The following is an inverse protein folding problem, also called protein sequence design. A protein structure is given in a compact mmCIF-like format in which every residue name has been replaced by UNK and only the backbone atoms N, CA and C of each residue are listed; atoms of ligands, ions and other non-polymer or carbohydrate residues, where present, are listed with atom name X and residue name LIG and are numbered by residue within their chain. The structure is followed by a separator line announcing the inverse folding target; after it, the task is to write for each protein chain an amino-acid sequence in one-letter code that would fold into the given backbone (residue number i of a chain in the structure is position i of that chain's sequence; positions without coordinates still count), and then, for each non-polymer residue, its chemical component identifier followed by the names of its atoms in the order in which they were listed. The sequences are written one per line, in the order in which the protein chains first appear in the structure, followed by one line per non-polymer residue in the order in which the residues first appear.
data_IF_784015142039
#
_entry.id   IF_784015142039
#
_cell.length_a   1.000
_cell.length_b   1.000
_cell.length_c   1.000
_cell.angle_alpha   90.00
_cell.angle_beta   90.00
_cell.angle_gamma   90.00
#
_symmetry.space_group_name_H-M   'P 1'
#
loop_
_entity.id
_entity.type
_entity.pdbx_description
1 polymer ?
#
# COMPACT_ATOMS: atom_id res chain seq x y z
N UNK A 1 -23.27 -62.63 -55.47
CA UNK A 1 -22.21 -61.82 -55.09
C UNK A 1 -22.81 -60.43 -54.76
N UNK A 2 -23.52 -60.06 -53.52
CA UNK A 2 -24.07 -58.92 -53.38
C UNK A 2 -23.63 -58.53 -51.69
N UNK A 3 -23.16 -57.66 -51.51
CA UNK A 3 -22.24 -56.73 -50.46
C UNK A 3 -22.94 -56.08 -49.82
N UNK A 4 -23.86 -55.81 -48.77
CA UNK A 4 -24.62 -54.78 -48.28
C UNK A 4 -23.56 -54.18 -47.27
N UNK A 5 -23.31 -53.03 -47.60
CA UNK A 5 -22.93 -51.80 -45.85
C UNK A 5 -23.64 -51.40 -45.61
N UNK A 6 -23.72 -51.54 -44.15
CA UNK A 6 -24.19 -51.34 -42.90
C UNK A 6 -23.03 -49.90 -42.50
N UNK A 7 -24.24 -48.81 -42.40
CA UNK A 7 -23.64 -47.34 -42.07
C UNK A 7 -24.04 -47.66 -40.16
N UNK A 8 -22.70 -46.92 -39.77
CA UNK A 8 -22.78 -47.22 -38.18
C UNK A 8 -23.91 -46.29 -37.52
N UNK A 9 -24.63 -46.22 -36.73
CA UNK A 9 -25.32 -45.37 -35.52
C UNK A 9 -23.89 -44.38 -34.77
N UNK A 10 -24.45 -43.81 -34.49
CA UNK A 10 -23.62 -42.58 -33.64
C UNK A 10 -24.33 -42.10 -33.03
N UNK A 11 -24.36 -42.67 -31.32
CA UNK A 11 -25.32 -42.63 -30.19
C UNK A 11 -24.26 -41.61 -29.69
N UNK A 12 -24.99 -40.17 -29.78
CA UNK A 12 -24.42 -38.92 -29.31
C UNK A 12 -24.97 -38.98 -27.53
N UNK A 13 -24.14 -39.21 -26.69
CA UNK A 13 -24.11 -39.30 -24.82
C UNK A 13 -23.97 -38.30 -24.89
N UNK A 14 -24.70 -37.18 -24.43
CA UNK A 14 -24.96 -36.08 -23.62
C UNK A 14 -24.61 -36.37 -22.20
N UNK A 15 -22.94 -35.64 -21.80
CA UNK A 15 -22.62 -36.14 -20.48
C UNK A 15 -23.12 -34.84 -19.78
N UNK A 16 -23.73 -35.43 -19.11
CA UNK A 16 -24.64 -34.84 -17.53
C UNK A 16 -23.56 -34.07 -16.43
N UNK A 17 -22.01 -35.01 -16.39
CA UNK A 17 -21.59 -34.93 -15.54
C UNK A 17 -20.68 -33.23 -15.73
N UNK A 18 -20.71 -32.39 -16.65
CA UNK A 18 -20.25 -30.98 -16.63
C UNK A 18 -20.89 -30.25 -15.59
N UNK A 19 -22.42 -30.23 -15.56
CA UNK A 19 -23.20 -29.51 -15.23
C UNK A 19 -23.04 -29.19 -13.43
N UNK A 20 -22.26 -30.61 -12.98
CA UNK A 20 -22.23 -30.67 -11.59
C UNK A 20 -20.80 -30.09 -10.99
N UNK A 21 -19.91 -30.59 -11.96
CA UNK A 21 -18.53 -29.79 -11.42
C UNK A 21 -18.51 -28.22 -12.13
N UNK A 22 -19.20 -27.32 -12.35
CA UNK A 22 -19.34 -25.82 -12.86
C UNK A 22 -20.34 -25.46 -11.38
N UNK A 23 -21.39 -26.01 -11.10
CA UNK A 23 -21.96 -25.73 -9.47
C UNK A 23 -20.78 -25.80 -8.15
N UNK A 24 -20.45 -26.88 -8.31
CA UNK A 24 -19.18 -27.12 -7.22
C UNK A 24 -18.33 -26.28 -7.36
N UNK A 25 -17.64 -25.88 -8.43
CA UNK A 25 -16.48 -25.13 -8.34
C UNK A 25 -16.70 -23.67 -7.94
N UNK A 26 -18.24 -22.70 -8.46
CA UNK A 26 -18.80 -21.45 -8.43
C UNK A 26 -19.41 -21.28 -7.04
N UNK A 27 -19.56 -22.61 -6.46
CA UNK A 27 -20.19 -22.46 -4.86
C UNK A 27 -19.19 -22.50 -3.71
N UNK A 28 -17.65 -22.96 -4.31
CA UNK A 28 -16.75 -22.76 -3.66
C UNK A 28 -15.59 -21.18 -3.92
N UNK A 29 -16.07 -20.67 -4.87
CA UNK A 29 -15.80 -19.45 -5.42
C UNK A 29 -16.45 -18.17 -4.26
N UNK A 30 -17.49 -18.68 -4.12
CA UNK A 30 -18.34 -17.65 -3.39
C UNK A 30 -17.94 -17.76 -2.01
N UNK A 31 -18.29 -19.08 -1.54
CA UNK A 31 -17.51 -19.29 -0.13
C UNK A 31 -16.44 -18.35 0.07
N UNK A 32 -15.30 -18.51 -0.60
CA UNK A 32 -13.98 -18.03 -0.73
C UNK A 32 -13.94 -16.67 -0.33
N UNK A 33 -15.04 -16.12 -1.34
CA UNK A 33 -15.13 -14.31 -1.61
C UNK A 33 -15.85 -13.89 -0.59
N UNK A 34 -16.59 -14.42 0.43
CA UNK A 34 -17.03 -13.70 1.47
C UNK A 34 -16.28 -14.20 2.58
N UNK A 35 -15.59 -15.00 2.48
CA UNK A 35 -14.35 -14.84 3.55
C UNK A 35 -13.69 -13.98 3.59
N UNK A 36 -13.04 -13.90 2.31
CA UNK A 36 -12.02 -12.48 1.97
C UNK A 36 -13.06 -11.56 2.57
N UNK A 37 -14.26 -11.12 2.43
CA UNK A 37 -14.89 -9.82 2.78
C UNK A 37 -14.79 -10.05 4.33
N UNK A 38 -15.97 -11.31 4.97
CA UNK A 38 -15.60 -11.38 6.30
C UNK A 38 -14.05 -11.17 7.21
N UNK A 39 -12.83 -11.08 6.31
CA UNK A 39 -11.41 -10.83 7.21
C UNK A 39 -10.84 -9.10 6.57
N UNK A 40 -11.84 -8.59 5.72
CA UNK A 40 -11.50 -7.41 5.19
C UNK A 40 -10.81 -6.77 3.74
N UNK A 41 -10.49 -8.12 3.51
CA UNK A 41 -9.05 -8.09 2.31
C UNK A 41 -10.17 -8.94 0.89
N UNK A 42 -10.03 -7.04 0.91
CA UNK A 42 -11.31 -7.03 -0.45
C UNK A 42 -10.43 -7.04 -1.66
N UNK A 43 -9.07 -6.63 -1.82
CA UNK A 43 -7.91 -7.34 -2.75
C UNK A 43 -8.04 -9.00 -3.65
N UNK A 44 -7.86 -9.63 -2.03
CA UNK A 44 -8.00 -11.06 -2.10
C UNK A 44 -9.61 -11.73 -3.37
N UNK A 45 -10.69 -11.16 -2.05
CA UNK A 45 -12.04 -10.92 -3.21
C UNK A 45 -12.10 -10.61 -4.27
N UNK A 46 -12.10 -9.24 -4.61
CA UNK A 46 -11.49 -9.04 -5.89
C UNK A 46 -10.97 -9.82 -7.03
N UNK A 47 -9.73 -10.26 -6.82
CA UNK A 47 -9.17 -11.10 -7.76
C UNK A 47 -9.97 -12.54 -7.58
N UNK A 48 -10.43 -12.87 -6.83
CA UNK A 48 -11.09 -14.59 -7.35
C UNK A 48 -12.57 -14.14 -7.85
N UNK A 49 -13.48 -13.39 -7.50
CA UNK A 49 -14.25 -12.77 -8.28
C UNK A 49 -13.79 -12.37 -9.79
N UNK A 50 -12.94 -11.52 -10.22
CA UNK A 50 -12.66 -11.83 -11.72
C UNK A 50 -12.46 -12.55 -12.18
N UNK A 51 -11.78 -13.66 -11.62
CA UNK A 51 -10.91 -14.96 -11.82
C UNK A 51 -12.26 -16.05 -12.06
N UNK A 52 -13.49 -15.73 -11.66
CA UNK A 52 -14.54 -16.68 -12.03
C UNK A 52 -14.98 -16.24 -12.85
N UNK A 53 -15.11 -17.33 -14.14
CA UNK A 53 -16.19 -17.12 -15.39
C UNK A 53 -17.62 -16.86 -15.26
N UNK A 54 -18.19 -17.10 -14.03
CA UNK A 54 -19.42 -16.80 -13.90
C UNK A 54 -19.64 -15.14 -12.85
N UNK A 55 -18.44 -14.64 -12.92
CA UNK A 55 -18.30 -13.75 -11.96
C UNK A 55 -19.82 -12.29 -12.21
N UNK A 56 -20.72 -12.31 -11.02
CA UNK A 56 -21.41 -11.22 -10.93
C UNK A 56 -20.60 -9.96 -11.59
N UNK A 57 -21.28 -9.29 -12.54
CA UNK A 57 -20.23 -8.03 -12.91
C UNK A 57 -20.93 -6.57 -11.89
N UNK A 58 -22.07 -7.25 -11.61
CA UNK A 58 -22.41 -6.04 -9.88
C UNK A 58 -21.58 -6.20 -8.77
N UNK A 59 -21.09 -7.66 -8.27
CA UNK A 59 -20.08 -8.08 -7.01
C UNK A 59 -18.67 -8.12 -7.50
N UNK A 60 -18.63 -7.97 -8.80
CA UNK A 60 -16.85 -7.35 -8.95
C UNK A 60 -17.24 -5.86 -8.78
N UNK A 61 -18.35 -5.06 -9.20
CA UNK A 61 -18.38 -3.66 -9.48
C UNK A 61 -18.20 -3.38 -7.73
N UNK A 62 -19.15 -3.83 -6.95
CA UNK A 62 -18.87 -3.34 -5.85
C UNK A 62 -18.00 -3.41 -4.73
N UNK A 63 -16.98 -4.85 -4.97
CA UNK A 63 -15.85 -5.32 -4.18
C UNK A 63 -14.56 -4.23 -5.08
N UNK A 64 -14.71 -3.78 -5.98
CA UNK A 64 -13.90 -2.34 -6.50
C UNK A 64 -14.06 -1.08 -5.87
N UNK A 65 -15.58 -0.90 -5.91
CA UNK A 65 -16.03 -0.07 -4.91
C UNK A 65 -15.03 -0.04 -3.67
N UNK A 66 -15.61 -0.98 -2.80
CA UNK A 66 -14.78 -1.29 -1.39
C UNK A 66 -13.66 -0.92 -0.88
N UNK A 67 -12.94 -1.68 -2.44
CA UNK A 67 -11.66 -1.81 -2.00
C UNK A 67 -10.78 -0.21 -2.28
N UNK A 68 -11.83 0.55 -3.45
CA UNK A 68 -11.13 1.70 -3.51
C UNK A 68 -11.71 2.46 -2.22
N UNK A 69 -12.55 2.46 -1.95
CA UNK A 69 -12.95 3.55 -0.64
C UNK A 69 -12.03 3.13 1.17
N UNK A 70 -12.04 1.73 1.20
CA UNK A 70 -11.75 0.90 2.30
C UNK A 70 -10.19 0.61 2.72
N UNK A 71 -9.90 0.45 1.26
CA UNK A 71 -8.12 -0.17 1.12
C UNK A 71 -7.96 -1.54 1.94
N UNK A 72 -7.13 -1.00 2.82
CA UNK A 72 -6.47 -1.64 3.70
C UNK A 72 -6.90 -1.23 5.29
N UNK A 73 -7.87 -0.24 5.33
CA UNK A 73 -8.17 -0.12 6.65
C UNK A 73 -9.12 -1.31 7.41
N UNK A 74 -9.62 -2.26 6.25
CA UNK A 74 -10.58 -3.43 7.71
C UNK A 74 -9.72 -4.29 7.25
N UNK A 75 -8.37 -4.14 7.18
CA UNK A 75 -7.69 -5.96 7.63
C UNK A 75 -7.76 -6.08 9.22
N UNK A 76 -7.48 -4.66 10.01
CA UNK A 76 -6.91 -4.96 11.44
C UNK A 76 -8.55 -4.80 11.94
N UNK A 77 -9.30 -3.78 11.67
CA UNK A 77 -10.64 -3.77 11.93
C UNK A 77 -11.84 -4.23 11.14
N UNK A 78 -12.97 -4.53 12.14
CA UNK A 78 -14.28 -4.45 11.31
C UNK A 78 -15.01 -3.10 11.30
N UNK A 79 -16.76 -3.15 10.53
CA UNK A 79 -16.80 -1.89 10.67
C UNK A 79 -17.55 -1.00 12.01
N UNK A 80 -17.29 -2.08 12.90
CA UNK A 80 -17.80 -1.64 14.63
C UNK A 80 -16.25 -1.22 15.35
N UNK A 81 -15.48 -1.15 14.19
CA UNK A 81 -13.87 -1.19 15.35
C UNK A 81 -13.72 -2.21 16.14
N UNK A 82 -14.06 -3.54 16.07
CA UNK A 82 -13.44 -4.55 16.81
C UNK A 82 -12.49 -5.03 15.89
N UNK A 83 -11.38 -5.47 16.88
CA UNK A 83 -9.65 -6.29 16.23
C UNK A 83 -10.56 -7.54 15.43
N UNK A 84 -9.82 -8.04 14.21
CA UNK A 84 -9.85 -9.06 13.57
C UNK A 84 -9.09 -9.73 14.33
N UNK A 85 -9.43 -11.11 14.29
CA UNK A 85 -8.60 -12.56 14.99
C UNK A 85 -7.26 -12.57 14.76
N UNK A 86 -6.66 -12.18 13.40
CA UNK A 86 -5.48 -12.48 13.05
C UNK A 86 -4.60 -10.79 13.70
N UNK A 87 -5.17 -10.01 14.13
CA UNK A 87 -4.64 -9.03 15.04
C UNK A 87 -4.47 -8.82 16.23
N UNK A 88 -5.58 -9.99 16.85
CA UNK A 88 -5.72 -10.12 18.51
C UNK A 88 -4.29 -11.30 18.73
N UNK A 89 -4.04 -12.57 17.58
CA UNK A 89 -3.65 -13.17 17.85
C UNK A 89 -1.95 -12.68 18.14
N UNK A 90 -1.64 -11.59 17.03
CA UNK A 90 -0.82 -11.37 16.59
C UNK A 90 0.11 -10.29 17.88
N UNK A 91 -1.35 -9.69 18.48
CA UNK A 91 -0.83 -8.90 19.62
C UNK A 91 -0.84 -9.53 20.96
N UNK A 92 -1.07 -10.95 20.88
CA UNK A 92 -1.03 -11.61 22.41
C UNK A 92 0.29 -12.29 22.30
N UNK A 93 0.73 -13.01 21.23
CA UNK A 93 2.50 -13.20 20.61
C UNK A 93 3.53 -11.88 20.88
N UNK A 94 3.15 -10.76 20.91
CA UNK A 94 3.97 -9.16 21.53
C UNK A 94 3.46 -9.04 23.02
N UNK A 95 2.60 -10.05 23.74
CA UNK A 95 2.82 -9.46 25.21
C UNK A 95 1.67 -8.64 24.96
N UNK A 96 0.41 -8.27 24.92
CA UNK A 96 -0.66 -7.90 24.93
C UNK A 96 -1.88 -8.68 25.60
N UNK A 97 -2.03 -8.87 27.08
CA UNK A 97 -3.22 -9.67 27.69
C UNK A 97 -4.31 -9.09 26.90
N UNK A 98 -4.87 -10.32 27.47
CA UNK A 98 -6.84 -9.97 26.78
C UNK A 98 -7.83 -9.40 26.45
N UNK A 99 -8.44 -8.56 25.78
CA UNK A 99 -9.46 -7.66 25.65
C UNK A 99 -10.12 -7.60 27.14
N UNK A 100 -10.19 -6.71 28.24
CA UNK A 100 -11.14 -6.77 28.89
C UNK A 100 -12.37 -5.89 28.73
N UNK A 101 -13.86 -6.48 28.19
CA UNK A 101 -14.83 -5.63 27.80
C UNK A 101 -14.89 -4.41 28.48
N UNK A 102 -14.73 -3.92 29.52
CA UNK A 102 -15.05 -2.37 30.46
C UNK A 102 -14.33 -1.31 29.10
N UNK A 103 -13.46 -1.63 28.01
CA UNK A 103 -13.38 -0.38 27.60
C UNK A 103 -13.21 -0.95 25.69
N UNK A 104 -13.52 0.15 24.74
CA UNK A 104 -13.69 -0.48 23.30
C UNK A 104 -12.56 -0.63 23.26
N UNK A 105 -12.76 -2.18 22.14
CA UNK A 105 -11.64 -2.56 22.03
C UNK A 105 -10.51 -1.44 21.21
N UNK A 106 -10.92 -0.87 20.22
CA UNK A 106 -10.13 -0.23 19.72
C UNK A 106 -8.87 1.02 20.48
N UNK A 107 -9.50 1.64 21.93
CA UNK A 107 -9.05 2.60 22.73
C UNK A 107 -7.93 1.36 23.28
N UNK A 108 -8.08 0.63 23.84
CA UNK A 108 -7.90 -0.33 24.79
C UNK A 108 -6.22 -0.90 23.73
N UNK A 109 -6.46 -1.77 22.75
CA UNK A 109 -5.77 -2.02 21.46
C UNK A 109 -4.47 -0.24 20.97
N UNK A 110 -5.39 0.44 21.02
CA UNK A 110 -4.21 1.83 20.73
C UNK A 110 -3.60 1.60 22.50
N UNK A 111 -4.57 2.04 23.30
CA UNK A 111 -2.96 2.71 24.37
C UNK A 111 -1.97 1.55 24.73
N UNK A 112 -2.09 -0.06 24.62
CA UNK A 112 -1.16 -0.85 24.46
C UNK A 112 0.00 -0.57 23.87
N UNK A 113 -0.68 -0.41 22.15
CA UNK A 113 0.01 -0.32 21.06
C UNK A 113 1.14 0.91 21.14
N UNK A 114 0.40 2.01 21.43
CA UNK A 114 1.40 3.32 21.47
C UNK A 114 2.57 3.17 22.48
N UNK A 115 2.13 2.55 24.22
CA UNK A 115 3.39 1.90 24.77
C UNK A 115 4.45 0.95 24.42
N UNK A 116 3.31 0.23 23.41
CA UNK A 116 4.74 -1.11 23.81
C UNK A 116 5.34 -1.44 22.44
N UNK A 117 4.66 -1.09 21.15
CA UNK A 117 4.83 -1.28 20.00
C UNK A 117 5.32 0.14 19.05
N UNK A 118 5.21 1.53 19.53
CA UNK A 118 5.68 2.64 19.01
C UNK A 118 6.78 2.73 19.37
N UNK A 119 7.84 2.85 18.39
CA UNK A 119 9.37 3.21 18.38
C UNK A 119 9.88 5.05 19.52
N UNK A 120 10.46 4.99 20.71
CA UNK A 120 10.99 6.20 20.77
C UNK A 120 12.06 6.55 19.93
N UNK A 121 12.21 7.85 19.36
CA UNK A 121 12.78 8.54 18.83
C UNK A 121 13.16 8.25 17.30
N UNK A 122 13.97 8.51 16.72
CA UNK A 122 13.99 8.58 15.27
C UNK A 122 14.29 7.14 14.59
N UNK A 123 13.85 7.10 13.32
CA UNK A 123 13.97 5.70 12.47
C UNK A 123 14.87 5.32 12.32
N UNK A 124 16.14 6.05 12.00
CA UNK A 124 17.53 5.70 11.80
C UNK A 124 18.35 5.79 12.84
N UNK A 125 17.66 6.08 14.11
CA UNK A 125 18.76 5.69 15.59
C UNK A 125 18.73 4.37 15.53
N UNK A 126 19.06 3.74 16.55
CA UNK A 126 19.45 2.22 16.25
C UNK A 126 18.17 1.42 16.54
N UNK A 127 18.08 0.85 15.59
CA UNK A 127 16.99 0.03 15.71
C UNK A 127 17.12 -1.24 16.66
N UNK A 128 15.96 -1.34 17.17
CA UNK A 128 16.14 -2.22 18.52
C UNK A 128 15.63 -3.78 17.93
N UNK A 129 16.43 -4.35 18.12
CA UNK A 129 16.03 -6.33 18.22
C UNK A 129 15.15 -6.72 18.84
N UNK A 130 14.17 -5.83 19.01
CA UNK A 130 13.36 -6.09 20.67
C UNK A 130 12.22 -7.13 20.14
N UNK A 131 11.98 -7.42 18.66
CA UNK A 131 11.06 -8.39 18.20
C UNK A 131 12.02 -9.34 17.48
N UNK A 132 13.25 -9.57 17.33
CA UNK A 132 13.45 -10.39 15.86
C UNK A 132 13.29 -11.69 16.47
N UNK A 133 13.69 -12.65 17.52
CA UNK A 133 13.36 -13.06 18.41
C UNK A 133 11.43 -14.14 18.08
N UNK A 134 11.18 -12.98 17.90
CA UNK A 134 9.41 -13.53 17.88
C UNK A 134 9.21 -13.70 16.28
N UNK A 135 10.38 -13.13 14.94
CA UNK A 135 9.90 -13.05 13.88
C UNK A 135 9.81 -14.24 12.98
N UNK A 136 9.72 -15.49 13.67
CA UNK A 136 9.31 -16.81 12.96
C UNK A 136 7.98 -17.00 13.00
N UNK A 137 7.28 -16.52 14.28
CA UNK A 137 5.73 -16.54 14.75
C UNK A 137 4.97 -15.63 14.28
N UNK A 138 5.51 -14.32 14.30
CA UNK A 138 4.67 -12.72 13.67
C UNK A 138 4.67 -12.53 12.52
N UNK A 139 5.95 -13.01 11.94
CA UNK A 139 6.14 -12.35 10.69
C UNK A 139 4.93 -13.29 9.41
N UNK A 140 4.34 -14.27 9.66
CA UNK A 140 3.00 -14.99 8.74
C UNK A 140 1.77 -14.00 9.25
N UNK A 141 1.41 -13.73 10.56
CA UNK A 141 0.26 -12.81 10.94
C UNK A 141 0.88 -11.65 9.80
N UNK A 142 1.89 -10.59 10.06
CA UNK A 142 2.00 -9.37 9.66
C UNK A 142 1.78 -9.75 8.18
N UNK A 143 2.38 -10.86 7.61
CA UNK A 143 2.03 -10.81 6.41
C UNK A 143 0.40 -10.87 5.57
N UNK A 144 -0.31 -11.63 6.28
CA UNK A 144 -2.01 -11.88 6.36
C UNK A 144 -2.37 -10.33 6.51
N UNK A 145 -1.70 -9.62 7.23
CA UNK A 145 -2.47 -8.23 7.98
C UNK A 145 -1.79 -7.37 7.03
N UNK A 146 -0.59 -7.05 5.64
CA UNK A 146 -0.67 -6.54 4.55
C UNK A 146 0.39 -5.75 5.30
N UNK A 147 1.62 -6.16 5.89
CA UNK A 147 2.51 -5.14 6.00
C UNK A 147 3.86 -5.89 5.92
N UNK A 148 3.61 -7.43 4.64
CA UNK A 148 5.13 -7.54 4.34
C UNK A 148 5.31 -7.72 3.08
N UNK A 149 4.29 -8.36 2.18
CA UNK A 149 4.20 -8.67 0.99
C UNK A 149 3.90 -7.45 -0.23
N UNK A 150 4.81 -7.42 -1.43
CA UNK A 150 4.80 -6.63 -2.31
C UNK A 150 2.54 -6.15 -2.54
N UNK A 151 2.51 -5.20 -2.61
CA UNK A 151 0.89 -5.29 -3.19
C UNK A 151 0.72 -4.58 -4.61
N UNK A 152 -0.03 -5.01 -5.68
CA UNK A 152 0.11 -5.05 -7.04
C UNK A 152 -0.86 -3.80 -7.18
N UNK A 153 -0.85 -2.97 -8.58
CA UNK A 153 -2.08 -2.49 -9.11
C UNK A 153 -3.44 -3.58 -9.72
N UNK A 154 -4.38 -2.75 -9.19
CA UNK A 154 -5.91 -3.54 -9.33
C UNK A 154 -6.46 -2.75 -10.35
N UNK A 155 -5.99 -2.45 -10.99
CA UNK A 155 -6.44 -1.29 -12.12
C UNK A 155 -5.24 -1.17 -13.57
N UNK A 156 -5.69 -1.07 -14.35
CA UNK A 156 -4.74 -0.73 -15.28
C UNK A 156 -4.44 0.66 -16.19
N UNK A 157 -5.61 1.30 -15.63
CA UNK A 157 -5.66 3.02 -15.53
C UNK A 157 -5.96 3.53 -14.69
N UNK A 158 -5.13 4.62 -14.42
CA UNK A 158 -5.38 5.85 -13.28
C UNK A 158 -5.93 7.12 -13.76
N UNK A 159 -6.24 8.34 -13.22
CA UNK A 159 -6.18 9.57 -13.90
C UNK A 159 -4.54 9.80 -13.37
N UNK A 160 -3.98 9.65 -12.51
CA UNK A 160 -2.93 9.61 -11.76
C UNK A 160 -2.16 9.28 -10.89
N UNK A 161 -0.54 9.13 -10.48
CA UNK A 161 -0.44 8.30 -9.43
C UNK A 161 0.11 9.47 -9.04
N UNK A 162 0.24 8.91 -7.40
CA UNK A 162 0.82 9.97 -6.16
C UNK A 162 2.23 9.12 -5.64
N UNK A 163 3.30 9.55 -6.08
CA UNK A 163 4.93 8.58 -5.19
C UNK A 163 4.87 9.11 -3.72
N UNK A 164 4.37 8.37 -2.81
CA UNK A 164 5.11 8.97 -0.97
C UNK A 164 6.83 9.66 -1.13
N UNK A 165 7.10 10.83 -0.85
CA UNK A 165 8.27 10.74 0.10
C UNK A 165 9.24 9.74 0.90
N UNK A 166 10.54 9.73 0.76
CA UNK A 166 11.45 9.05 1.91
C UNK A 166 12.78 9.61 1.38
N UNK A 167 13.60 8.38 2.40
CA UNK A 167 15.12 9.01 1.75
C UNK A 167 15.40 8.37 0.98
N UNK A 168 16.67 8.92 0.42
CA UNK A 168 17.01 8.20 -1.07
C UNK A 168 16.74 7.19 -1.68
N UNK A 169 17.38 6.06 -0.67
CA UNK A 169 16.75 4.36 -1.35
C UNK A 169 15.88 3.81 -1.06
N UNK A 170 14.70 4.87 -0.92
CA UNK A 170 13.54 4.52 -0.45
C UNK A 170 12.34 5.20 -1.82
N UNK A 171 13.10 6.30 -1.98
CA UNK A 171 13.04 7.18 -3.24
C UNK A 171 12.79 6.63 -3.96
N UNK A 172 14.41 5.65 -4.64
CA UNK A 172 14.42 5.20 -5.66
C UNK A 172 14.03 3.71 -6.14
N UNK A 173 13.68 2.82 -4.67
CA UNK A 173 12.64 2.18 -4.95
C UNK A 173 11.54 2.31 -4.99
N UNK A 174 10.89 3.15 -4.82
CA UNK A 174 9.03 3.61 -5.16
C UNK A 174 9.40 3.87 -6.99
N UNK A 175 10.01 4.95 -7.29
CA UNK A 175 10.27 5.32 -8.67
C UNK A 175 10.92 3.97 -9.77
N UNK A 176 11.49 3.07 -8.97
CA UNK A 176 11.51 1.84 -9.52
C UNK A 176 10.49 1.01 -9.92
N UNK A 177 9.65 0.39 -8.62
CA UNK A 177 8.73 -0.07 -8.73
C UNK A 177 7.52 0.96 -9.21
N UNK A 178 7.23 1.77 -9.47
CA UNK A 178 6.11 2.63 -10.54
C UNK A 178 6.43 2.54 -11.75
N UNK A 179 8.37 1.95 -12.62
CA UNK A 179 8.32 2.32 -14.08
C UNK A 179 8.33 -0.05 -14.19
N UNK A 180 8.17 -0.36 -12.68
CA UNK A 180 8.07 -1.66 -12.90
C UNK A 180 6.18 -1.95 -13.53
N UNK A 181 5.46 -1.40 -12.91
CA UNK A 181 4.27 -1.29 -12.87
C UNK A 181 3.54 -0.72 -14.59
N UNK A 182 4.67 0.63 -15.02
CA UNK A 182 4.39 0.55 -16.41
C UNK A 182 4.57 0.05 -17.21
N UNK A 183 5.95 -0.68 -16.97
CA UNK A 183 6.00 -2.23 -17.99
C UNK A 183 5.04 -3.12 -18.52
N UNK A 184 4.61 -3.54 -16.91
CA UNK A 184 3.47 -3.69 -16.55
C UNK A 184 1.96 -3.86 -17.30
N UNK A 185 1.51 -2.54 -18.44
CA UNK A 185 0.84 -1.63 -18.48
C UNK A 185 -0.05 -1.11 -17.88
N UNK A 186 0.16 -0.24 -16.57
CA UNK A 186 -0.16 0.27 -16.08
C UNK A 186 -0.26 2.05 -16.38
N UNK A 187 -1.15 2.41 -16.83
CA UNK A 187 -1.09 3.97 -17.26
C UNK A 187 -1.97 5.33 -16.70
N UNK A 188 -1.05 6.40 -16.59
CA UNK A 188 -1.89 7.44 -15.97
C UNK A 188 -0.71 8.47 -16.72
N UNK A 189 -1.72 9.74 -16.57
CA UNK A 189 -1.76 11.26 -17.03
C UNK A 189 -0.96 12.17 -15.85
N UNK A 190 -0.70 12.10 -14.93
CA UNK A 190 0.28 12.87 -14.13
C UNK A 190 0.40 11.77 -13.37
N UNK A 191 1.94 12.67 -12.83
CA UNK A 191 2.73 11.78 -11.58
C UNK A 191 2.84 13.17 -10.78
N UNK A 192 2.40 12.91 -9.19
CA UNK A 192 2.98 13.81 -8.23
C UNK A 192 3.61 13.16 -7.11
N UNK A 193 5.04 14.32 -7.03
CA UNK A 193 5.56 13.62 -6.43
C UNK A 193 5.63 14.25 -4.64
N UNK A 194 5.00 13.68 -3.77
CA UNK A 194 4.62 13.91 -2.63
C UNK A 194 5.90 14.24 -1.71
N UNK A 195 6.67 15.24 -1.39
CA UNK A 195 7.50 15.33 -0.93
C UNK A 195 7.67 16.40 0.49
N UNK A 196 8.35 17.00 1.35
CA UNK A 196 8.30 17.74 1.80
C UNK A 196 9.86 18.08 2.22
N UNK A 197 9.97 19.43 2.64
CA UNK A 197 10.78 20.62 2.86
C UNK A 197 11.93 20.06 3.75
N UNK A 198 11.79 18.97 4.17
CA UNK A 198 12.91 18.58 5.19
C UNK A 198 14.44 18.59 4.77
N UNK A 199 15.56 19.09 5.78
CA UNK A 199 16.72 18.84 5.36
C UNK A 199 16.87 17.23 4.87
N UNK A 200 18.00 17.14 4.01
CA UNK A 200 18.61 15.83 3.65
C UNK A 200 19.49 15.37 5.11
N UNK A 201 19.25 14.27 5.46
CA UNK A 201 20.14 13.09 6.15
C UNK A 201 21.32 12.96 5.67
N UNK A 202 22.27 13.95 5.91
CA UNK A 202 23.97 14.35 4.94
C UNK A 202 24.43 12.59 5.08
N UNK A 203 24.34 11.65 6.21
CA UNK A 203 25.29 10.79 6.50
C UNK A 203 24.42 9.24 5.43
N UNK A 204 23.34 9.83 4.94
CA UNK A 204 22.90 8.76 3.75
C UNK A 204 22.43 9.52 2.75
N UNK A 205 22.19 10.73 2.47
CA UNK A 205 21.45 11.87 1.39
C UNK A 205 22.77 12.66 1.51
N UNK A 206 23.82 12.70 0.14
CA UNK A 206 25.23 12.94 -0.05
C UNK A 206 25.34 13.02 -1.46
N UNK A 207 26.21 13.61 -1.94
CA UNK A 207 26.83 13.79 -3.66
C UNK A 207 27.23 12.45 -3.44
N UNK A 208 27.92 11.70 -2.77
CA UNK A 208 28.33 10.53 -3.54
C UNK A 208 27.34 9.24 -3.39
N UNK A 209 26.28 9.10 -2.89
CA UNK A 209 25.13 8.25 -2.61
C UNK A 209 24.07 8.54 -3.44
N UNK A 210 24.31 10.15 -3.86
CA UNK A 210 23.18 10.57 -5.74
C UNK A 210 23.99 9.69 -6.58
N UNK A 211 25.67 9.95 -6.74
CA UNK A 211 26.33 9.38 -7.76
C UNK A 211 26.06 7.87 -7.71
N UNK A 212 26.19 7.12 -6.76
CA UNK A 212 25.68 5.57 -6.76
C UNK A 212 24.85 5.03 -6.69
N UNK A 213 24.59 4.45 -7.97
CA UNK A 213 23.53 3.26 -8.03
C UNK A 213 23.49 2.02 -7.92
N UNK A 214 25.13 1.53 -7.01
CA UNK A 214 25.35 0.23 -7.68
C UNK A 214 24.41 -0.89 -6.14
N UNK A 215 23.85 -0.03 -5.00
CA UNK A 215 22.42 -0.65 -4.53
C UNK A 215 21.32 -0.50 -4.57
N UNK A 216 21.35 0.52 -5.55
CA UNK A 216 19.48 0.66 -6.61
C UNK A 216 19.38 -0.17 -7.19
N UNK A 217 17.96 -0.91 -6.97
CA UNK A 217 17.42 -1.26 -8.38
C UNK A 217 17.43 0.11 -9.60
N UNK A 218 16.79 1.21 -9.60
CA UNK A 218 17.05 2.04 -10.22
C UNK A 218 18.13 2.94 -10.65
N UNK A 219 18.52 2.81 -12.11
CA UNK A 219 19.60 3.04 -12.94
C UNK A 219 20.09 4.65 -13.39
N UNK A 220 21.06 4.92 -13.34
CA UNK A 220 21.22 5.71 -13.64
C UNK A 220 21.51 6.37 -14.97
N UNK A 221 21.19 6.97 -15.75
CA UNK A 221 21.17 6.87 -17.30
C UNK A 221 22.41 7.62 -18.02
N UNK A 222 23.21 6.94 -18.57
CA UNK A 222 24.52 6.96 -18.88
C UNK A 222 24.74 8.49 -19.59
N UNK A 223 23.81 9.10 -20.48
CA UNK A 223 23.76 10.71 -20.11
C UNK A 223 22.90 11.29 -19.87
N UNK A 224 23.24 11.63 -18.58
CA UNK A 224 22.75 12.30 -17.80
C UNK A 224 24.12 13.04 -16.99
N UNK A 225 24.35 14.51 -16.77
CA UNK A 225 25.24 15.04 -16.40
C UNK A 225 25.33 15.26 -14.72
N UNK A 226 25.61 15.22 -14.10
CA UNK A 226 25.68 15.74 -12.32
C UNK A 226 25.74 17.45 -12.39
N UNK A 227 24.42 17.55 -11.51
CA UNK A 227 23.80 19.22 -11.52
C UNK A 227 25.31 19.90 -10.87
N UNK A 228 25.79 21.14 -10.95
CA UNK A 228 26.52 22.23 -10.37
C UNK A 228 26.27 22.13 -9.19
N UNK A 229 25.44 22.44 -8.63
CA UNK A 229 24.84 21.93 -7.14
C UNK A 229 23.59 20.98 -6.64
N UNK A 230 24.04 20.38 -5.56
CA UNK A 230 23.38 19.13 -5.06
C UNK A 230 22.18 19.64 -4.45
N UNK A 231 21.06 18.58 -4.10
CA UNK A 231 19.88 18.76 -3.21
C UNK A 231 20.24 18.88 -1.79
N UNK A 232 19.31 19.46 -0.96
CA UNK A 232 19.54 20.18 -0.07
C UNK A 232 18.40 19.75 0.90
N UNK A 233 17.09 19.09 0.06
CA UNK A 233 15.38 19.08 0.63
C UNK A 233 15.59 17.76 -0.03
N UNK A 234 14.40 17.54 0.70
CA UNK A 234 13.70 15.91 -0.04
C UNK A 234 13.30 16.12 -1.28
N UNK A 235 12.55 17.27 -1.40
CA UNK A 235 12.23 18.07 -2.95
C UNK A 235 12.66 17.97 -3.91
N UNK A 236 14.08 18.35 -3.59
CA UNK A 236 15.24 18.71 -4.77
C UNK A 236 15.51 17.43 -4.78
N UNK A 237 15.80 16.51 -3.62
CA UNK A 237 16.55 15.27 -4.10
C UNK A 237 15.43 14.23 -5.06
N UNK A 238 14.27 14.17 -4.48
CA UNK A 238 13.34 13.41 -5.82
C UNK A 238 13.26 14.05 -6.71
N UNK A 239 13.42 15.17 -7.32
CA UNK A 239 13.29 15.80 -8.50
C UNK A 239 14.93 15.45 -9.41
N UNK A 240 16.01 15.36 -8.75
CA UNK A 240 17.18 15.05 -9.05
C UNK A 240 17.38 13.62 -9.40
N UNK A 241 16.27 12.14 -8.42
CA UNK A 241 16.13 11.19 -8.76
C UNK A 241 15.17 11.03 -10.18
N UNK A 242 14.42 11.61 -10.49
CA UNK A 242 13.77 11.39 -11.55
C UNK A 242 14.45 12.04 -12.35
N UNK A 243 15.48 12.99 -12.51
CA UNK A 243 16.00 13.69 -14.00
C UNK A 243 16.92 12.51 -13.66
N UNK A 244 17.60 12.04 -13.14
CA UNK A 244 19.16 10.91 -13.33
C UNK A 244 18.65 9.69 -13.80
N UNK A 245 16.98 9.30 -13.50
CA UNK A 245 17.42 7.62 -13.74
C UNK A 245 16.62 7.18 -15.16
N UNK A 246 17.06 6.08 -15.35
CA UNK A 246 16.32 5.56 -16.86
C UNK A 246 14.94 5.16 -16.89
N UNK A 247 14.20 5.96 -17.55
CA UNK A 247 13.09 5.72 -17.30
C UNK A 247 12.39 5.40 -19.21
N UNK A 248 11.05 4.77 -19.13
CA UNK A 248 11.04 4.68 -20.44
C UNK A 248 10.35 5.62 -21.18
N UNK A 249 10.81 5.91 -21.67
CA UNK A 249 10.35 7.42 -23.06
C UNK A 249 8.85 7.85 -23.26
N UNK A 250 8.22 6.68 -23.38
CA UNK A 250 6.75 7.04 -23.19
C UNK A 250 5.90 7.33 -22.19
N UNK A 251 6.66 7.05 -20.72
CA UNK A 251 6.82 7.55 -19.56
C UNK A 251 6.47 9.00 -19.21
N UNK A 252 8.17 9.29 -19.58
CA UNK A 252 8.95 10.83 -19.45
C UNK A 252 8.30 11.46 -20.10
N UNK A 253 7.32 11.39 -21.32
CA UNK A 253 5.93 12.22 -21.56
C UNK A 253 4.94 12.52 -20.43
N UNK A 254 4.49 11.72 -19.50
CA UNK A 254 3.64 11.91 -18.23
C UNK A 254 3.85 13.46 -17.97
N UNK A 255 3.18 14.15 -17.40
CA UNK A 255 3.12 15.41 -16.77
C UNK A 255 3.73 15.34 -14.95
N UNK A 256 4.64 15.94 -14.76
CA UNK A 256 4.80 15.80 -13.22
C UNK A 256 5.24 17.05 -12.85
N UNK A 257 4.58 16.90 -11.66
CA UNK A 257 4.60 17.80 -10.57
C UNK A 257 5.11 17.03 -9.40
N UNK A 258 6.11 17.95 -8.86
CA UNK A 258 7.26 17.92 -7.53
C UNK A 258 5.98 18.75 -6.03
N UNK A 259 5.35 18.49 -5.32
CA UNK A 259 4.82 18.33 -4.39
C UNK A 259 5.77 18.76 -3.46
N UNK A 260 5.52 20.34 -2.58
CA UNK A 260 6.65 20.58 -1.62
C UNK A 260 5.73 21.08 -0.47
N UNK A 261 5.66 19.87 0.42
CA UNK A 261 5.15 20.85 1.87
C UNK A 261 6.22 21.84 2.24
N UNK A 262 6.06 22.41 2.89
CA UNK A 262 6.78 23.44 3.58
C UNK A 262 7.18 22.86 5.49
N UNK A 263 8.16 23.45 6.13
CA UNK A 263 8.81 23.46 7.08
C UNK A 263 7.37 24.18 7.78
N UNK A 264 6.94 22.97 9.40
CA UNK A 264 5.71 24.02 10.08
C UNK A 264 6.61 24.22 10.94
N UNK A 265 5.97 25.33 11.59
CA UNK A 265 6.67 25.74 13.19
C UNK A 265 6.17 25.01 14.07
N UNK A 266 6.09 24.39 15.61
CA UNK A 266 5.96 23.75 16.63
C UNK A 266 4.43 25.14 17.17
N UNK A 267 3.84 24.22 18.00
CA UNK A 267 2.81 25.05 18.33
C UNK A 267 3.15 26.92 19.33
N UNK A 268 4.24 26.21 19.61
CA UNK A 268 5.18 28.12 20.49
C UNK A 268 5.46 29.00 19.43
N UNK A 269 6.01 28.35 18.18
CA UNK A 269 6.78 29.35 16.87
C UNK A 269 8.46 28.84 17.08
N UNK A 270 8.39 27.88 18.31
CA UNK A 270 10.00 28.12 18.38
C UNK A 270 11.10 26.95 17.55
N UNK A 271 10.15 26.00 17.35
CA UNK A 271 11.00 25.23 16.66
C UNK A 271 10.60 24.73 15.24
N UNK A 272 11.49 24.01 14.38
CA UNK A 272 10.48 23.94 12.71
C UNK A 272 10.40 21.97 13.34
N UNK A 273 9.00 21.88 12.70
CA UNK A 273 8.73 20.31 12.65
C UNK A 273 8.53 19.95 10.87
N UNK A 274 9.22 19.09 11.37
CA UNK A 274 9.23 18.66 9.47
C UNK A 274 7.57 17.80 9.11
N UNK A 275 7.01 18.07 7.67
CA UNK A 275 6.12 18.07 7.21
C UNK A 275 5.97 16.56 7.07
N UNK A 276 4.67 16.05 7.26
CA UNK A 276 4.57 15.02 7.49
C UNK A 276 3.82 14.59 6.59
N UNK A 277 3.29 12.78 5.86
CA UNK A 277 2.39 12.68 5.08
C UNK A 277 1.39 13.37 4.73
N UNK A 278 0.47 13.81 6.17
CA UNK A 278 -0.51 14.69 6.11
C UNK A 278 -0.54 15.41 5.56
N UNK A 279 0.40 16.39 5.36
CA UNK A 279 0.91 17.66 5.18
C UNK A 279 0.90 17.87 3.05
N UNK A 280 1.46 16.47 3.05
CA UNK A 280 2.00 16.27 1.83
C UNK A 280 0.75 16.24 0.99
N UNK A 281 0.29 15.54 1.51
CA UNK A 281 -1.16 14.96 0.61
C UNK A 281 -2.31 16.51 0.54
N UNK A 282 -2.13 17.23 1.77
CA UNK A 282 -2.97 18.20 1.74
C UNK A 282 -1.78 19.58 0.59
N UNK A 283 -1.16 19.48 0.30
CA UNK A 283 -0.25 20.09 -0.08
C UNK A 283 -0.19 19.93 -1.92
N UNK A 284 -0.89 18.50 -1.91
CA UNK A 284 -1.12 17.86 -3.72
C UNK A 284 -2.46 18.44 -3.37
N UNK A 285 -3.54 18.15 -2.70
CA UNK A 285 -4.71 18.91 -3.15
C UNK A 285 -5.10 20.52 -3.31
N UNK A 286 -4.24 21.17 -2.86
CA UNK A 286 -4.13 22.22 -3.03
C UNK A 286 -3.41 22.55 -4.69
N UNK A 287 -3.16 21.89 -5.24
CA UNK A 287 -2.72 21.80 -7.07
C UNK A 287 -3.98 21.73 -7.47
N UNK A 288 -5.04 21.37 -7.08
CA UNK A 288 -6.15 20.88 -7.53
C UNK A 288 -5.80 19.70 -8.65
N UNK A 289 -5.36 18.62 -7.98
CA UNK A 289 -5.64 17.38 -9.23
C UNK A 289 -6.95 16.52 -9.73
N UNK A 290 -6.95 16.48 -10.91
CA UNK A 290 -8.27 15.99 -11.64
C UNK A 290 -9.01 15.04 -10.77
N UNK A 291 -9.81 14.72 -10.42
CA UNK A 291 -10.87 13.92 -10.18
C UNK A 291 -10.63 12.23 -10.76
N UNK A 292 -10.77 11.63 -9.90
CA UNK A 292 -10.78 9.97 -10.20
C UNK A 292 -10.16 8.93 -9.68
N UNK A 293 -9.51 7.96 -10.23
CA UNK A 293 -8.61 6.78 -9.65
C UNK A 293 -7.35 6.79 -9.44
N UNK A 294 -6.63 7.36 -8.74
CA UNK A 294 -5.22 7.47 -8.05
C UNK A 294 -4.93 6.07 -7.64
N UNK A 295 -3.50 5.63 -8.55
CA UNK A 295 -2.37 4.72 -7.71
C UNK A 295 -1.53 5.42 -6.82
N UNK A 296 -1.36 5.15 -5.63
CA UNK A 296 -0.73 5.50 -4.54
C UNK A 296 0.45 4.54 -4.47
N UNK A 297 1.61 5.25 -4.89
CA UNK A 297 2.82 3.67 -4.41
C UNK A 297 3.80 4.47 -3.26
N UNK A 298 3.76 3.58 -2.50
CA UNK A 298 4.83 3.51 -1.72
C UNK A 298 5.12 2.39 -1.41
N UNK A 299 5.76 1.37 -0.02
CA UNK A 299 6.55 0.23 0.00
C UNK A 299 6.35 -0.51 1.62
N UNK A 300 6.15 -1.87 1.63
CA UNK A 300 5.79 -1.74 2.83
C UNK A 300 7.15 -1.61 4.07
N UNK A 301 7.04 -2.06 5.09
CA UNK A 301 5.50 -1.81 6.05
C UNK A 301 4.76 -0.63 5.95
N UNK A 302 5.04 0.40 4.85
CA UNK A 302 4.01 1.72 5.08
C UNK A 302 3.22 1.60 4.72
N UNK A 303 2.75 0.73 3.54
CA UNK A 303 1.49 0.95 2.50
C UNK A 303 -0.27 0.99 3.49
N UNK A 304 -0.31 0.48 4.41
CA UNK A 304 -1.79 0.59 5.08
C UNK A 304 -1.60 1.92 5.89
N UNK A 305 -0.98 2.37 6.47
CA UNK A 305 -0.77 3.59 6.86
C UNK A 305 -0.96 5.12 6.04
N UNK A 306 -0.32 4.90 4.90
CA UNK A 306 -0.19 6.16 4.02
C UNK A 306 -1.19 6.04 3.21
N UNK A 307 -2.34 4.82 2.78
CA UNK A 307 -3.45 4.33 2.38
C UNK A 307 -4.33 5.32 3.23
N UNK A 308 -4.27 4.59 4.95
CA UNK A 308 -5.23 5.34 5.13
C UNK A 308 -5.22 6.84 5.78
N UNK A 309 -4.01 7.28 6.01
CA UNK A 309 -3.40 8.85 5.80
C UNK A 309 -4.55 9.43 4.47
N UNK A 310 -4.23 9.54 3.54
CA UNK A 310 -4.07 9.64 2.01
C UNK A 310 -6.13 9.62 1.91
N UNK A 311 -6.29 8.80 2.09
CA UNK A 311 -8.22 8.38 2.64
C UNK A 311 -8.86 9.33 3.72
N UNK A 312 -7.97 9.40 4.46
CA UNK A 312 -8.80 10.48 5.37
C UNK A 312 -9.09 11.97 5.09
N UNK A 313 -8.01 12.19 4.20
CA UNK A 313 -7.63 13.87 3.79
C UNK A 313 -8.41 13.76 2.76
N UNK A 314 -8.02 13.18 1.61
CA UNK A 314 -8.65 13.60 0.25
C UNK A 314 -10.16 13.35 0.23
N UNK A 315 -10.90 14.50 -0.46
CA UNK A 315 -12.25 13.87 -0.21
C UNK A 315 -12.81 12.47 -0.85
N UNK A 316 -14.14 12.39 -1.33
CA UNK A 316 -14.21 10.92 -1.46
C UNK A 316 -14.71 11.04 -2.96
N UNK A 317 -14.58 12.11 -3.80
CA UNK A 317 -14.09 12.24 -5.09
C UNK A 317 -13.00 11.36 -5.52
N UNK A 318 -11.87 11.45 -5.13
CA UNK A 318 -10.84 10.57 -5.38
C UNK A 318 -10.83 9.65 -4.79
N UNK A 319 -10.37 8.16 -5.40
CA UNK A 319 -10.52 6.87 -5.17
C UNK A 319 -8.56 6.30 -5.05
N UNK A 320 -8.48 5.82 -4.40
CA UNK A 320 -6.80 5.27 -4.57
C UNK A 320 -7.01 3.65 -4.11
N UNK A 321 -5.76 3.18 -5.23
CA UNK A 321 -5.17 2.23 -4.77
C UNK A 321 -3.54 2.34 -4.22
N UNK A 322 -3.81 1.82 -3.24
CA UNK A 322 -2.36 1.90 -2.67
C UNK A 322 -1.43 0.90 -2.97
N UNK A 323 -0.37 1.03 -3.43
CA UNK A 323 0.55 -0.71 -3.86
C UNK A 323 2.23 -0.07 -3.77
N UNK A 324 2.97 -0.91 -3.33
CA UNK A 324 4.20 -0.88 -3.16
C UNK A 324 5.04 -2.12 -3.10
N UNK A 325 6.21 -1.78 -3.15
CA UNK A 325 7.25 -3.23 -3.46
C UNK A 325 7.50 -3.68 -1.67
N UNK A 326 7.54 -5.30 -1.52
CA UNK A 326 7.57 -5.70 -0.15
C UNK A 326 8.49 -4.88 0.89
N UNK A 327 8.58 -5.20 1.82
CA UNK A 327 9.50 -5.19 2.97
C UNK A 327 10.96 -5.92 2.21
N UNK A 328 12.07 -5.34 2.70
CA UNK A 328 13.21 -5.65 2.90
C UNK A 328 13.69 -6.66 3.33
N UNK A 329 14.22 -8.22 2.69
CA UNK A 329 14.70 -9.37 3.69
C UNK A 329 15.11 -8.98 5.37
N UNK A 330 15.77 -8.06 5.70
CA UNK A 330 16.37 -7.34 6.63
C UNK A 330 16.02 -6.42 7.10
N UNK A 331 14.47 -5.78 6.48
CA UNK A 331 13.29 -4.97 7.80
C UNK A 331 13.48 -5.65 8.78
N UNK A 332 13.36 -4.94 9.96
CA UNK A 332 13.62 -5.16 11.44
C UNK A 332 11.73 -4.87 11.87
N UNK A 333 11.84 -6.37 12.77
CA UNK A 333 10.14 -5.99 12.82
C UNK A 333 9.85 -5.20 14.15
N UNK A 334 10.99 -4.61 14.97
CA UNK A 334 10.56 -3.43 15.51
C UNK A 334 9.95 -2.42 14.29
N UNK A 335 10.48 -2.11 13.05
CA UNK A 335 10.19 -1.29 12.22
C UNK A 335 8.47 -1.44 11.82
N UNK A 336 8.39 -2.79 11.07
CA UNK A 336 6.69 -3.68 10.95
C UNK A 336 5.94 -2.57 11.87
N UNK A 337 6.33 -3.50 13.32
CA UNK A 337 5.52 -3.19 14.26
C UNK A 337 5.01 -1.71 15.12
N UNK A 338 6.41 -0.68 14.74
CA UNK A 338 5.55 1.05 14.95
C UNK A 338 4.83 1.09 13.67
N UNK A 339 5.13 1.00 11.87
CA UNK A 339 3.91 1.42 11.59
C UNK A 339 2.50 0.56 11.83
N UNK A 340 2.42 -0.75 12.80
CA UNK A 340 1.23 -1.32 12.75
C UNK A 340 0.28 -0.13 14.27
N UNK A 341 1.03 -0.14 14.76
CA UNK A 341 0.77 1.15 16.04
C UNK A 341 0.51 2.55 15.88
N UNK A 342 1.41 3.34 14.66
CA UNK A 342 0.50 4.42 13.91
C UNK A 342 -0.65 3.96 13.15
N UNK A 343 -0.77 2.64 12.59
CA UNK A 343 -2.02 2.36 11.52
C UNK A 343 -2.95 2.46 13.00
N UNK A 344 -2.74 1.59 13.91
CA UNK A 344 -3.92 1.68 15.09
C UNK A 344 -4.21 2.57 15.50
N UNK A 345 -3.15 3.80 15.92
CA UNK A 345 -3.65 5.45 16.58
C UNK A 345 -4.78 6.12 15.19
N UNK A 346 -4.19 6.24 14.42
CA UNK A 346 -5.33 6.31 13.10
C UNK A 346 -6.32 6.02 12.99
N UNK A 347 -6.45 4.81 13.13
CA UNK A 347 -8.00 3.95 13.01
C UNK A 347 -8.75 4.19 13.90
N UNK A 348 -7.83 4.48 15.78
CA UNK A 348 -8.57 5.25 16.52
C UNK A 348 -9.55 6.58 16.30
N UNK A 349 -8.57 7.45 15.55
CA UNK A 349 -8.86 8.62 15.47
C UNK A 349 -10.08 8.88 14.68
N UNK A 350 -10.36 8.29 13.72
CA UNK A 350 -11.47 8.17 12.66
C UNK A 350 -12.33 7.71 13.44
N UNK A 351 -12.25 6.25 14.36
CA UNK A 351 -13.54 5.73 14.99
C UNK A 351 -14.11 7.31 15.83
N UNK A 352 -13.36 7.79 16.67
CA UNK A 352 -14.16 8.69 17.50
C UNK A 352 -14.65 9.87 16.19
N UNK A 353 -13.61 10.24 15.16
CA UNK A 353 -14.42 10.99 14.73
C UNK A 353 -16.27 10.32 14.12
N UNK A 354 -16.59 9.50 13.75
CA UNK A 354 -17.64 8.63 13.60
C UNK A 354 -18.65 8.85 14.76
N UNK A 355 -17.76 8.16 15.51
CA UNK A 355 -18.77 8.23 16.88
C UNK A 355 -19.50 10.26 17.71
N UNK A 356 -19.17 11.05 16.75
CA UNK A 356 -19.22 12.13 17.43
C UNK A 356 -19.90 12.66 15.29
N UNK A 357 -20.02 12.33 14.58
CA UNK A 357 -20.69 12.76 13.73
C UNK A 357 -22.38 12.08 13.98
#
# INVERSE_FOLDING_TARGET
MSCSKEKPFRASFVFAGGLFITLSLYATNQNTIQQYEQSGNYAAALKIARNSDAGNFSQIKRLEEELLTLGSSRLLFDENYQPRVKLIQLLELVGMEPLNGSEKAIIQINNWAQKNLLRQGERWQEQTNRFEELKPQIKPLLRELGFVDALFPHFKEYEGVIVHGALLPRARLRLYYLIEQWQQGVRFSHIYFLSGERPLEVNRENESTFMDDSKSPLKIRKDWAAPLEFPKTEREMIQLVWEQSEIPEDMRKVEVHFINALMKKDAKGESSIRPTTDDTVKAWLETKPPHGRYLAITNAPYINRQDLTVRIIAPFKYSFDTVGSGAGQQEKMAIILDELARFIFQTKQISEKVSKA
#
